data_IF_328786188167
#
_entry.id   IF_328786188167
#
_cell.length_a   1.000
_cell.length_b   1.000
_cell.length_c   1.000
_cell.angle_alpha   90.00
_cell.angle_beta   90.00
_cell.angle_gamma   90.00
#
_symmetry.space_group_name_H-M   'P 1'
#
loop_
_entity.id
_entity.type
_entity.pdbx_description
1 polymer ?
#
# COMPACT_ATOMS: atom_id res chain seq x y z
N UNK A 1 -35.55 -55.78 40.36
CA UNK A 1 -36.44 -54.84 39.09
C UNK A 1 -36.72 -53.75 39.46
N UNK A 2 -35.81 -52.48 39.07
CA UNK A 2 -35.94 -51.97 37.85
C UNK A 2 -36.63 -50.26 38.73
N UNK A 3 -35.29 -49.33 38.36
CA UNK A 3 -34.88 -49.01 37.13
C UNK A 3 -35.21 -48.21 36.23
N UNK A 4 -34.86 -46.26 36.92
CA UNK A 4 -35.41 -45.48 36.27
C UNK A 4 -35.02 -44.47 36.00
N UNK A 5 -33.61 -43.48 35.79
CA UNK A 5 -32.99 -41.87 35.51
C UNK A 5 -34.03 -41.10 35.50
N UNK A 6 -34.48 -39.95 36.08
CA UNK A 6 -35.26 -38.83 35.45
C UNK A 6 -34.26 -37.64 35.87
N UNK A 7 -33.75 -37.46 35.24
CA UNK A 7 -33.17 -35.87 35.30
C UNK A 7 -33.93 -34.66 34.94
N UNK A 8 -33.95 -34.05 35.49
CA UNK A 8 -34.87 -32.49 35.50
C UNK A 8 -33.83 -31.99 34.39
N UNK A 9 -34.98 -31.07 33.82
CA UNK A 9 -34.70 -30.81 32.40
C UNK A 9 -33.56 -29.09 32.75
N UNK A 10 -32.62 -29.62 32.30
CA UNK A 10 -32.05 -28.29 32.49
C UNK A 10 -32.84 -27.18 31.40
N UNK A 11 -33.33 -26.11 31.84
CA UNK A 11 -33.40 -25.03 31.08
C UNK A 11 -32.46 -24.05 30.33
N UNK A 12 -32.13 -24.82 28.82
CA UNK A 12 -31.77 -23.96 27.98
C UNK A 12 -32.05 -22.84 27.41
N UNK A 13 -31.55 -21.71 27.87
CA UNK A 13 -31.84 -20.37 27.29
C UNK A 13 -31.23 -20.38 26.33
N UNK A 14 -32.40 -20.43 25.07
CA UNK A 14 -33.06 -20.21 23.66
C UNK A 14 -33.04 -18.82 23.68
N UNK A 15 -31.07 -18.21 23.35
CA UNK A 15 -31.13 -17.16 22.98
C UNK A 15 -31.76 -17.03 21.48
N UNK A 16 -32.99 -16.80 21.65
CA UNK A 16 -33.38 -16.43 19.97
C UNK A 16 -32.77 -14.93 19.55
N UNK A 17 -31.91 -15.29 18.52
CA UNK A 17 -31.23 -14.37 17.59
C UNK A 17 -32.55 -13.97 17.05
N UNK A 18 -32.91 -12.51 17.25
CA UNK A 18 -33.76 -11.81 16.72
C UNK A 18 -33.41 -11.48 15.41
N UNK A 19 -34.03 -12.72 13.90
CA UNK A 19 -34.18 -11.58 12.77
C UNK A 19 -33.70 -10.45 12.55
N UNK A 20 -32.99 -9.80 12.33
CA UNK A 20 -33.53 -8.52 12.31
C UNK A 20 -34.18 -8.20 10.87
N UNK A 21 -35.59 -7.65 10.52
CA UNK A 21 -36.42 -7.52 9.42
C UNK A 21 -35.25 -6.83 8.71
N UNK A 22 -35.41 -6.26 7.35
CA UNK A 22 -34.65 -6.00 6.90
C UNK A 22 -34.65 -4.70 6.85
N UNK A 23 -34.63 -3.36 7.11
CA UNK A 23 -34.87 -2.30 7.31
C UNK A 23 -35.47 -1.70 5.93
N UNK A 24 -37.06 -1.32 5.78
CA UNK A 24 -37.42 -0.81 4.08
C UNK A 24 -37.92 0.49 4.23
N UNK A 25 -37.41 1.54 3.00
CA UNK A 25 -37.90 2.27 3.12
C UNK A 25 -39.52 2.34 2.29
N UNK A 26 -40.69 3.04 2.58
CA UNK A 26 -41.94 2.95 2.60
C UNK A 26 -41.96 3.27 0.82
N UNK A 27 -42.69 2.95 -0.01
CA UNK A 27 -42.71 2.95 -1.64
C UNK A 27 -43.69 4.75 -1.24
N UNK A 28 -45.06 4.45 -0.72
CA UNK A 28 -46.20 5.45 -0.85
C UNK A 28 -45.71 6.43 0.46
N UNK A 29 -44.44 6.87 0.63
CA UNK A 29 -44.34 8.18 1.43
C UNK A 29 -43.20 9.00 0.68
N UNK A 30 -44.03 10.38 -0.03
CA UNK A 30 -43.33 11.15 0.18
C UNK A 30 -43.24 12.45 0.92
N UNK A 31 -42.23 12.39 1.51
CA UNK A 31 -41.42 13.26 3.11
C UNK A 31 -40.25 14.33 2.58
N UNK A 32 -40.34 15.34 2.55
CA UNK A 32 -39.24 16.47 2.72
C UNK A 32 -38.76 16.72 4.51
N UNK A 33 -38.22 16.30 4.79
CA UNK A 33 -37.44 16.87 6.10
C UNK A 33 -36.69 18.10 6.32
N UNK A 34 -36.40 19.04 6.94
CA UNK A 34 -35.23 19.97 7.26
C UNK A 34 -34.73 19.61 8.58
N UNK A 35 -33.45 19.03 8.67
CA UNK A 35 -33.04 18.64 9.87
C UNK A 35 -32.29 19.53 10.44
N UNK A 36 -31.99 20.25 11.78
CA UNK A 36 -31.40 20.79 12.47
C UNK A 36 -30.94 20.07 14.06
N UNK A 37 -29.69 19.22 14.14
CA UNK A 37 -29.67 17.81 14.94
C UNK A 37 -28.46 18.70 15.57
N UNK A 38 -28.69 18.89 16.98
CA UNK A 38 -27.52 18.99 17.79
C UNK A 38 -26.64 18.37 17.79
N UNK A 39 -26.95 16.80 18.45
CA UNK A 39 -26.68 15.35 18.19
C UNK A 39 -27.11 14.23 17.90
N UNK A 40 -26.67 13.28 16.89
CA UNK A 40 -26.74 11.98 16.72
C UNK A 40 -26.22 11.22 16.56
N UNK A 41 -26.78 9.99 17.27
CA UNK A 41 -25.81 8.98 17.83
C UNK A 41 -26.21 7.81 16.81
N UNK A 42 -25.36 7.20 15.72
CA UNK A 42 -25.30 6.19 14.97
C UNK A 42 -24.15 5.17 15.13
N UNK A 43 -24.95 4.36 15.71
CA UNK A 43 -23.69 2.63 15.42
C UNK A 43 -22.84 3.50 16.55
N UNK A 44 -21.53 3.47 16.26
CA UNK A 44 -20.19 3.96 17.18
C UNK A 44 -19.81 5.23 16.63
N UNK A 45 -20.69 6.05 16.21
CA UNK A 45 -20.65 7.17 15.20
C UNK A 45 -21.27 8.29 16.59
N UNK A 46 -20.56 9.55 16.71
CA UNK A 46 -21.19 10.48 17.22
C UNK A 46 -21.07 11.87 16.37
N UNK A 47 -22.81 12.14 15.80
CA UNK A 47 -22.25 13.33 15.11
C UNK A 47 -22.58 14.91 15.46
N UNK A 48 -22.45 15.67 15.26
CA UNK A 48 -22.61 16.80 15.94
C UNK A 48 -23.25 17.74 14.87
N UNK A 49 -24.19 18.44 15.14
CA UNK A 49 -24.30 19.93 14.51
C UNK A 49 -25.04 19.47 12.97
N UNK A 50 -25.80 18.81 12.78
CA UNK A 50 -26.59 17.86 11.75
C UNK A 50 -27.31 19.22 10.91
N UNK A 51 -27.10 19.41 9.82
CA UNK A 51 -27.92 19.79 9.21
C UNK A 51 -28.21 20.06 7.71
N UNK A 52 -29.47 19.92 7.32
CA UNK A 52 -29.63 20.01 5.76
C UNK A 52 -30.92 18.80 5.37
N UNK A 53 -31.49 19.14 4.39
CA UNK A 53 -32.24 18.19 3.88
C UNK A 53 -32.11 17.21 3.64
N UNK A 54 -33.30 15.76 4.39
CA UNK A 54 -33.46 14.73 4.07
C UNK A 54 -34.57 14.42 3.14
N UNK A 55 -34.80 13.85 2.09
CA UNK A 55 -35.94 13.28 1.07
C UNK A 55 -36.39 11.74 1.45
N UNK A 56 -37.48 11.27 1.74
CA UNK A 56 -37.87 9.68 1.38
C UNK A 56 -39.01 9.94 0.52
N UNK A 57 -38.73 9.25 -0.66
CA UNK A 57 -40.09 9.23 -1.85
C UNK A 57 -39.28 7.89 -2.85
N UNK A 58 -40.53 6.88 -2.97
CA UNK A 58 -40.05 5.83 -4.23
C UNK A 58 -39.62 4.86 -3.46
N UNK A 59 -39.13 4.77 -2.23
CA UNK A 59 -38.64 3.76 -1.27
C UNK A 59 -37.27 4.09 -1.24
N UNK A 60 -36.60 5.31 -1.50
CA UNK A 60 -35.49 5.53 -1.22
C UNK A 60 -35.12 6.76 -0.13
N UNK A 61 -34.28 7.27 0.19
CA UNK A 61 -33.78 8.23 1.25
C UNK A 61 -32.50 9.02 0.72
N UNK A 62 -33.20 10.13 0.09
CA UNK A 62 -31.54 11.31 -0.74
C UNK A 62 -31.72 12.34 0.64
N UNK A 63 -30.18 12.16 0.96
CA UNK A 63 -29.56 13.41 1.50
C UNK A 63 -28.90 14.37 0.65
N UNK A 64 -29.55 15.30 0.85
CA UNK A 64 -29.19 16.60 0.32
C UNK A 64 -28.74 17.92 0.41
N UNK A 65 -27.33 17.98 0.54
CA UNK A 65 -26.23 18.65 0.97
C UNK A 65 -26.29 18.60 2.69
N UNK A 66 -26.14 17.45 3.15
CA UNK A 66 -25.94 17.46 4.57
C UNK A 66 -24.63 18.40 5.06
N UNK A 67 -24.72 18.51 6.26
CA UNK A 67 -23.06 19.62 7.05
C UNK A 67 -23.22 19.14 8.29
N UNK A 68 -22.55 18.21 9.02
CA UNK A 68 -22.23 17.80 10.02
C UNK A 68 -20.85 17.29 11.27
N UNK A 69 -20.62 17.90 12.18
CA UNK A 69 -19.43 17.65 12.55
C UNK A 69 -19.34 15.81 12.83
N UNK A 70 -18.13 15.20 12.21
CA UNK A 70 -17.87 14.06 12.56
C UNK A 70 -16.45 13.96 12.47
N UNK A 71 -16.12 12.88 13.43
CA UNK A 71 -14.70 11.91 13.63
C UNK A 71 -13.67 13.68 14.49
N UNK A 72 -14.34 14.49 15.07
CA UNK A 72 -13.39 15.87 15.54
C UNK A 72 -13.86 16.74 14.36
N UNK A 73 -13.41 16.41 13.16
CA UNK A 73 -13.78 17.73 11.84
C UNK A 73 -15.53 17.96 11.81
N UNK A 74 -15.45 18.72 10.26
CA UNK A 74 -16.49 19.14 10.16
C UNK A 74 -16.76 18.29 8.40
N UNK A 75 -17.88 17.73 8.52
CA UNK A 75 -18.46 16.99 6.94
C UNK A 75 -19.25 17.37 6.32
N UNK A 76 -19.60 17.35 5.20
CA UNK A 76 -20.42 17.26 3.73
C UNK A 76 -20.90 16.14 3.46
N UNK A 77 -22.13 15.59 3.29
CA UNK A 77 -22.82 14.69 2.69
C UNK A 77 -24.04 15.03 1.64
N UNK A 78 -24.05 14.25 0.51
CA UNK A 78 -24.86 13.99 -0.30
C UNK A 78 -24.82 13.04 -0.87
N UNK A 79 -26.42 11.64 -1.07
CA UNK A 79 -26.22 10.75 -1.22
C UNK A 79 -27.66 9.94 -1.15
N UNK A 80 -27.33 8.74 -1.71
CA UNK A 80 -28.59 8.30 -2.03
C UNK A 80 -28.43 6.52 -0.83
N UNK A 81 -29.62 6.56 -0.43
CA UNK A 81 -30.07 4.92 0.05
C UNK A 81 -31.53 4.71 -0.44
N UNK A 82 -31.20 3.25 -0.87
CA UNK A 82 -32.35 3.29 -1.98
C UNK A 82 -32.92 1.28 -1.64
N UNK A 83 -33.84 1.09 -0.99
CA UNK A 83 -34.47 -0.47 -0.92
C UNK A 83 -35.31 -0.65 -1.62
N UNK A 84 -35.96 -0.03 -2.51
CA UNK A 84 -37.23 0.14 -3.82
C UNK A 84 -36.67 -1.16 -5.10
N UNK A 85 -35.28 -2.18 -4.88
CA UNK A 85 -34.93 -2.91 -5.77
C UNK A 85 -34.23 -4.29 -5.00
N UNK A 86 -34.36 -5.02 -5.81
CA UNK A 86 -33.90 -6.62 -5.22
C UNK A 86 -32.59 -6.86 -3.88
N UNK A 87 -31.42 -5.75 -4.36
CA UNK A 87 -30.42 -5.29 -3.50
C UNK A 87 -30.81 -3.85 -2.87
N UNK A 88 -30.86 -3.70 -1.62
CA UNK A 88 -30.46 -2.14 -1.33
C UNK A 88 -29.28 -1.56 -1.57
N UNK A 89 -28.97 -0.05 -1.77
CA UNK A 89 -27.91 0.05 -2.03
C UNK A 89 -27.88 1.69 -1.69
N UNK A 90 -26.13 2.38 -1.30
CA UNK A 90 -25.64 2.88 -0.76
C UNK A 90 -24.93 3.94 -2.31
N UNK A 91 -25.36 5.43 -2.47
CA UNK A 91 -24.32 6.34 -3.12
C UNK A 91 -24.26 7.16 -2.26
N UNK A 92 -22.69 7.78 -2.52
CA UNK A 92 -22.41 8.70 -1.18
C UNK A 92 -21.03 9.91 -1.72
N UNK A 93 -21.69 10.81 -2.22
CA UNK A 93 -20.66 12.02 -1.99
C UNK A 93 -20.05 12.99 -0.90
N UNK A 94 -19.06 12.78 -0.06
CA UNK A 94 -18.70 12.94 0.61
C UNK A 94 -17.59 14.03 1.15
N UNK A 95 -17.30 14.84 1.70
CA UNK A 95 -16.26 15.91 1.94
C UNK A 95 -15.82 15.93 3.47
N UNK A 96 -14.74 15.92 3.88
CA UNK A 96 -14.19 16.22 5.18
C UNK A 96 -13.11 16.69 5.44
N UNK A 97 -12.80 18.00 6.24
CA UNK A 97 -12.13 18.58 6.61
C UNK A 97 -11.53 18.54 8.22
N UNK A 98 -10.53 18.40 8.73
CA UNK A 98 -9.61 18.31 9.93
C UNK A 98 -10.89 17.17 10.46
N UNK A 99 -10.81 16.16 9.65
CA UNK A 99 -11.04 14.69 10.42
C UNK A 99 -10.05 14.09 11.13
N UNK A 100 -10.01 13.65 12.14
CA UNK A 100 -9.24 12.85 13.15
C UNK A 100 -8.45 11.50 12.48
N UNK A 101 -7.86 11.34 11.95
CA UNK A 101 -7.33 9.68 11.40
C UNK A 101 -7.76 8.39 12.67
N UNK A 102 -7.80 8.83 14.01
CA UNK A 102 -7.55 7.87 14.74
C UNK A 102 -9.13 7.75 15.68
N UNK A 103 -9.37 8.56 15.61
CA UNK A 103 -11.43 8.81 15.91
C UNK A 103 -11.74 8.05 14.60
N UNK A 104 -11.71 8.05 13.24
CA UNK A 104 -12.01 7.59 12.02
C UNK A 104 -11.93 6.32 12.42
N UNK A 105 -10.19 5.53 12.89
CA UNK A 105 -10.53 4.42 12.92
C UNK A 105 -11.56 3.38 14.00
N UNK A 106 -11.30 4.20 15.35
CA UNK A 106 -12.04 3.61 16.39
C UNK A 106 -13.26 3.66 15.94
N UNK A 107 -14.09 4.51 15.07
CA UNK A 107 -15.59 4.87 14.82
C UNK A 107 -15.78 4.08 13.72
N UNK A 108 -15.23 3.93 12.83
CA UNK A 108 -15.73 3.48 11.21
C UNK A 108 -15.14 2.22 10.80
N UNK A 109 -15.61 0.60 11.11
CA UNK A 109 -15.18 -0.64 10.62
C UNK A 109 -14.99 -0.66 9.50
N UNK A 110 -15.64 0.46 8.87
CA UNK A 110 -14.87 -0.16 6.82
C UNK A 110 -13.70 0.39 6.94
N UNK A 111 -13.11 1.40 7.65
CA UNK A 111 -11.63 2.26 7.62
C UNK A 111 -11.07 0.93 8.16
N UNK A 112 -11.20 0.55 9.46
CA UNK A 112 -10.36 -0.56 10.20
C UNK A 112 -9.80 -1.70 8.91
N UNK A 113 -11.06 -2.07 8.04
CA UNK A 113 -11.08 -3.13 7.63
C UNK A 113 -10.10 -3.22 5.92
N UNK A 114 -10.12 -1.43 5.59
CA UNK A 114 -9.92 -1.35 3.79
C UNK A 114 -8.30 -0.26 4.46
N UNK A 115 -8.52 0.39 5.76
CA UNK A 115 -7.06 1.07 5.75
C UNK A 115 -6.41 1.03 6.81
N UNK A 116 -6.06 -0.18 7.56
CA UNK A 116 -5.24 -0.66 8.75
C UNK A 116 -4.48 0.66 9.54
N UNK A 117 -3.84 1.31 8.44
CA UNK A 117 -2.42 1.84 8.50
C UNK A 117 -3.33 3.45 9.15
N UNK A 118 -4.76 3.63 9.17
CA UNK A 118 -5.32 4.51 10.49
C UNK A 118 -5.00 4.43 11.45
N UNK A 119 -4.93 2.81 12.71
CA UNK A 119 -4.62 2.90 13.78
C UNK A 119 -3.27 3.53 14.13
N UNK A 120 -2.32 3.36 13.69
CA UNK A 120 -0.56 4.28 14.07
C UNK A 120 -0.60 5.40 13.09
N UNK A 121 -1.38 5.85 12.38
CA UNK A 121 -1.86 7.45 12.38
C UNK A 121 -1.79 8.80 13.01
N UNK A 122 -1.21 9.54 13.30
CA UNK A 122 -1.79 10.17 14.32
C UNK A 122 -1.88 11.42 13.34
N UNK A 123 -2.29 12.70 13.61
CA UNK A 123 -2.72 14.06 12.87
C UNK A 123 -3.79 14.10 12.00
N UNK A 124 -4.19 15.07 11.38
CA UNK A 124 -5.96 15.41 10.45
C UNK A 124 -6.00 14.85 9.32
N UNK A 125 -6.60 14.91 8.86
CA UNK A 125 -7.20 14.77 7.36
C UNK A 125 -8.12 15.68 6.47
N UNK A 126 -8.38 15.79 5.59
CA UNK A 126 -9.19 16.67 4.46
C UNK A 126 -9.66 15.15 3.68
N UNK A 127 -10.99 15.23 3.21
CA UNK A 127 -11.29 14.02 2.65
C UNK A 127 -11.91 14.38 1.39
N UNK A 128 -11.92 13.91 0.22
CA UNK A 128 -13.04 14.09 -1.12
C UNK A 128 -13.11 12.34 -1.02
N UNK A 129 -14.52 12.03 -1.24
CA UNK A 129 -15.13 11.07 -1.49
C UNK A 129 -16.29 10.71 -2.27
N UNK A 130 -16.01 9.56 -3.51
CA UNK A 130 -17.05 9.46 -4.48
C UNK A 130 -17.58 7.81 -3.93
N UNK A 131 -18.62 7.39 -3.42
CA UNK A 131 -18.88 6.00 -2.81
C UNK A 131 -20.14 5.36 -3.63
N UNK A 132 -19.98 4.24 -3.97
CA UNK A 132 -21.16 3.39 -4.44
C UNK A 132 -21.38 1.80 -3.76
N UNK A 133 -21.94 1.10 -2.80
CA UNK A 133 -22.14 0.12 -2.46
C UNK A 133 -23.04 -0.46 -2.43
N UNK A 134 -23.44 -2.26 -2.86
CA UNK A 134 -24.86 -2.64 -2.08
C UNK A 134 -24.57 -2.91 -0.74
N UNK A 135 -25.85 -2.92 -0.13
CA UNK A 135 -26.10 -2.86 1.11
C UNK A 135 -26.53 -4.82 1.53
N UNK A 136 -26.49 -5.16 2.60
CA UNK A 136 -26.62 -6.48 3.34
C UNK A 136 -28.24 -5.88 4.34
N UNK A 137 -28.98 -6.91 4.59
CA UNK A 137 -29.82 -6.84 4.86
C UNK A 137 -29.65 -5.66 6.62
N UNK A 138 -28.45 -5.97 7.00
CA UNK A 138 -28.45 -5.13 8.37
C UNK A 138 -28.76 -3.55 7.79
N UNK A 139 -28.62 -3.15 6.58
CA UNK A 139 -27.79 -1.79 6.12
C UNK A 139 -26.41 -1.64 6.05
N UNK A 140 -25.87 -2.40 6.32
CA UNK A 140 -23.90 -2.23 6.00
C UNK A 140 -23.55 -2.72 4.83
N UNK A 141 -22.47 -1.81 4.29
CA UNK A 141 -21.68 -1.97 2.94
C UNK A 141 -20.94 -3.19 2.69
N UNK A 142 -21.23 -3.83 1.55
CA UNK A 142 -21.08 -5.07 1.01
C UNK A 142 -19.45 -4.67 0.23
N UNK A 143 -18.35 -4.76 1.11
CA UNK A 143 -17.39 -4.43 0.55
C UNK A 143 -16.92 -5.15 -0.57
N UNK A 144 -17.26 -6.48 -0.94
CA UNK A 144 -16.92 -6.32 -2.56
C UNK A 144 -17.75 -6.27 -3.17
N UNK A 145 -18.50 -5.35 -3.10
CA UNK A 145 -19.23 -4.44 -3.82
C UNK A 145 -19.09 -3.01 -4.18
N UNK A 146 -18.16 -2.50 -3.26
CA UNK A 146 -17.85 -1.14 -3.12
C UNK A 146 -16.91 -0.92 -3.96
N UNK A 147 -17.31 0.28 -4.75
CA UNK A 147 -16.37 1.09 -5.68
C UNK A 147 -16.41 2.65 -5.07
N UNK A 148 -15.35 3.25 -5.09
CA UNK A 148 -14.78 4.37 -4.25
C UNK A 148 -13.43 4.85 -4.99
N UNK A 149 -14.04 6.46 -4.83
CA UNK A 149 -12.38 7.18 -5.37
C UNK A 149 -12.65 8.25 -4.37
N UNK A 150 -11.15 8.95 -4.67
CA UNK A 150 -11.06 9.82 -3.36
C UNK A 150 -9.74 10.35 -3.32
N UNK A 151 -9.79 12.01 -2.99
CA UNK A 151 -8.09 12.33 -2.58
C UNK A 151 -8.36 12.52 -1.15
N UNK A 152 -7.14 11.79 -0.59
CA UNK A 152 -7.32 11.99 1.13
C UNK A 152 -5.81 13.45 0.88
N UNK A 153 -6.05 14.11 1.86
CA UNK A 153 -4.88 15.07 2.04
C UNK A 153 -4.78 15.32 3.48
N UNK A 154 -3.62 15.46 4.24
CA UNK A 154 -2.68 16.11 5.71
C UNK A 154 -2.30 16.94 5.49
N UNK A 155 -1.83 17.51 5.84
CA UNK A 155 -0.99 19.32 6.80
C UNK A 155 0.20 18.06 7.48
N UNK A 156 0.10 17.46 7.81
CA UNK A 156 0.99 16.67 8.90
C UNK A 156 0.10 15.22 9.72
N UNK A 157 1.24 14.28 8.99
CA UNK A 157 0.79 12.73 9.56
C UNK A 157 2.14 12.46 10.05
N UNK A 158 2.08 11.71 11.61
CA UNK A 158 3.14 10.85 12.10
C UNK A 158 2.57 9.52 12.24
N UNK A 159 3.35 8.81 11.91
CA UNK A 159 3.45 7.30 11.97
C UNK A 159 4.39 6.71 12.48
N UNK A 160 4.42 5.77 13.38
CA UNK A 160 5.43 4.83 14.65
C UNK A 160 4.59 3.55 14.31
N UNK A 161 6.25 2.67 14.51
CA UNK A 161 5.93 1.41 14.40
C UNK A 161 5.12 0.68 13.21
N UNK A 162 5.36 1.16 12.45
CA UNK A 162 4.30 0.36 11.22
C UNK A 162 5.79 -0.79 10.53
N UNK A 163 5.34 -2.21 10.68
CA UNK A 163 5.81 -3.32 10.17
C UNK A 163 6.53 -3.10 8.69
N UNK A 164 5.86 -2.39 7.51
CA UNK A 164 6.42 -2.24 6.17
C UNK A 164 7.44 -0.99 6.18
N UNK A 165 7.31 -0.36 7.05
CA UNK A 165 8.24 0.67 7.13
C UNK A 165 10.33 0.30 8.17
N UNK A 166 9.57 -1.09 8.85
CA UNK A 166 10.75 -1.28 9.75
C UNK A 166 11.49 -2.37 8.60
N UNK A 167 10.62 -3.23 7.83
CA UNK A 167 11.14 -3.74 7.17
C UNK A 167 12.19 -3.12 5.86
N UNK A 168 11.36 -1.93 5.72
CA UNK A 168 12.18 -0.66 4.55
C UNK A 168 13.36 -0.65 5.31
N UNK A 169 13.64 0.14 6.63
CA UNK A 169 14.49 0.62 7.25
C UNK A 169 15.41 -0.29 7.24
N UNK A 170 15.18 -1.48 8.03
CA UNK A 170 16.17 -3.06 7.88
C UNK A 170 16.76 -3.24 6.51
N UNK A 171 16.43 -3.38 5.35
CA UNK A 171 16.63 -3.78 3.81
C UNK A 171 17.80 -2.61 3.61
N UNK A 172 17.21 -0.95 3.65
CA UNK A 172 18.22 -0.20 3.37
C UNK A 172 19.15 0.26 4.74
N UNK A 173 18.98 -0.42 5.29
CA UNK A 173 19.97 0.08 6.46
C UNK A 173 19.51 1.34 7.30
N UNK A 174 18.71 1.98 6.77
CA UNK A 174 17.91 3.19 7.35
C UNK A 174 17.69 3.54 8.25
N UNK A 175 17.51 3.42 9.17
CA UNK A 175 16.83 3.12 10.84
C UNK A 175 15.97 5.03 10.88
N UNK A 176 16.09 5.88 9.94
CA UNK A 176 15.36 7.10 10.09
C UNK A 176 13.94 6.46 9.02
N UNK A 177 13.33 5.51 7.88
CA UNK A 177 12.60 5.33 7.71
C UNK A 177 11.77 4.63 8.90
N UNK A 178 11.62 4.52 10.07
CA UNK A 178 10.84 3.66 11.17
C UNK A 178 9.78 4.54 11.52
N UNK A 179 10.83 5.71 11.64
CA UNK A 179 9.35 7.09 11.78
C UNK A 179 8.57 7.48 10.88
N UNK A 180 7.51 7.72 10.71
CA UNK A 180 7.50 8.60 9.44
C UNK A 180 6.51 10.11 10.13
N UNK A 181 7.37 11.30 9.64
CA UNK A 181 6.59 12.37 9.66
C UNK A 181 6.86 13.22 8.70
N UNK A 182 5.72 13.17 8.34
CA UNK A 182 5.39 13.84 6.29
C UNK A 182 4.76 15.33 6.77
N UNK A 183 4.47 16.15 5.71
CA UNK A 183 4.07 16.89 5.86
C UNK A 183 3.12 17.29 3.92
N UNK A 184 2.39 18.27 4.58
CA UNK A 184 1.60 18.43 2.89
C UNK A 184 1.37 16.95 1.81
N UNK A 185 1.12 15.87 2.54
CA UNK A 185 0.61 14.70 1.86
C UNK A 185 -0.63 14.33 1.07
N UNK A 186 -0.80 14.08 -0.03
CA UNK A 186 -2.01 13.94 -0.79
C UNK A 186 -1.59 12.74 -1.54
N UNK A 187 -2.86 11.63 -1.27
CA UNK A 187 -2.93 10.12 -1.03
C UNK A 187 -4.28 10.27 -2.23
N UNK A 188 -4.00 10.00 -3.43
CA UNK A 188 -5.43 9.81 -4.25
C UNK A 188 -5.64 8.14 -4.50
N UNK A 189 -7.13 7.91 -4.23
CA UNK A 189 -7.03 6.16 -4.21
C UNK A 189 -8.05 5.78 -4.90
N UNK A 190 -8.60 4.45 -5.13
CA UNK A 190 -9.37 4.40 -5.93
C UNK A 190 -10.04 2.76 -4.90
N UNK A 191 -11.14 2.45 -4.79
CA UNK A 191 -11.35 1.11 -4.10
C UNK A 191 -12.29 0.13 -5.61
N UNK A 192 -12.41 -0.59 -5.57
CA UNK A 192 -12.65 -1.70 -6.62
C UNK A 192 -12.07 -3.28 -6.00
N UNK A 193 -13.79 -4.00 -6.26
CA UNK A 193 -13.35 -5.35 -5.83
C UNK A 193 -13.04 -5.90 -4.91
N UNK A 194 -13.15 -5.01 -3.36
CA UNK A 194 -12.89 -5.31 -2.01
C UNK A 194 -10.70 -4.82 -2.00
N UNK A 195 -10.27 -4.36 -3.12
CA UNK A 195 -8.68 -3.96 -3.19
C UNK A 195 -8.93 -2.17 -3.63
N UNK A 196 -7.83 -1.59 -2.59
CA UNK A 196 -7.77 -0.24 -2.28
C UNK A 196 -6.50 -0.03 -3.50
N UNK A 197 -6.59 0.88 -4.58
CA UNK A 197 -5.73 1.51 -4.99
C UNK A 197 -4.85 2.49 -4.61
N UNK A 198 -3.66 2.63 -4.89
CA UNK A 198 -3.01 3.75 -4.25
C UNK A 198 -2.24 4.41 -5.37
N UNK A 199 -2.42 5.77 -5.95
CA UNK A 199 -1.94 6.33 -6.93
C UNK A 199 -0.20 6.64 -6.38
N UNK A 200 1.04 6.74 -7.22
CA UNK A 200 2.08 7.23 -6.55
C UNK A 200 1.70 8.55 -5.92
N UNK A 201 2.31 8.94 -4.48
CA UNK A 201 2.62 10.17 -3.71
C UNK A 201 4.06 10.04 -3.43
N UNK A 202 4.39 11.55 -3.12
CA UNK A 202 5.64 11.75 -2.64
C UNK A 202 5.71 12.01 -0.75
N UNK A 203 6.51 11.68 -0.37
CA UNK A 203 6.62 11.58 1.21
C UNK A 203 7.87 12.11 1.43
N UNK A 204 8.44 13.29 1.98
CA UNK A 204 9.15 13.91 3.10
C UNK A 204 9.96 13.41 3.90
N UNK A 205 10.66 12.44 3.98
CA UNK A 205 10.93 12.10 5.47
C UNK A 205 12.60 12.60 5.99
N UNK A 206 12.18 13.71 6.55
CA UNK A 206 13.55 14.55 6.21
C UNK A 206 14.15 14.84 5.57
N UNK A 207 15.33 14.34 5.47
CA UNK A 207 16.37 14.74 4.38
C UNK A 207 16.20 13.44 3.07
N UNK A 208 15.54 12.50 3.28
CA UNK A 208 14.66 10.91 2.28
C UNK A 208 13.93 11.26 2.14
N UNK A 209 13.38 11.58 0.28
CA UNK A 209 12.40 11.46 -0.36
C UNK A 209 12.12 9.84 -0.80
N UNK A 210 10.52 9.78 -0.38
CA UNK A 210 10.18 8.97 -0.75
C UNK A 210 8.49 8.46 -1.82
N UNK A 211 8.76 8.56 -2.45
CA UNK A 211 7.32 8.16 -3.70
C UNK A 211 6.98 6.14 -3.27
N UNK A 212 5.56 6.70 -3.44
CA UNK A 212 5.39 5.47 -2.89
C UNK A 212 3.90 4.70 -3.49
N UNK A 213 3.33 3.94 -3.81
CA UNK A 213 2.57 3.61 -4.91
C UNK A 213 2.15 2.42 -4.73
N UNK A 214 0.99 1.64 -5.17
CA UNK A 214 0.20 0.07 -4.70
C UNK A 214 -1.37 0.08 -4.44
N UNK A 215 -1.33 -1.54 -3.50
CA UNK A 215 -2.55 -1.63 -3.44
C UNK A 215 -2.67 -2.56 -2.59
N UNK A 216 -3.67 -2.06 -1.28
CA UNK A 216 -4.18 -3.18 -0.66
C UNK A 216 -5.30 -3.48 -0.74
N UNK A 217 -5.52 -5.44 -0.53
CA UNK A 217 -7.03 -6.08 -0.36
C UNK A 217 -7.54 -5.86 1.04
N UNK A 218 -8.81 -6.06 0.74
CA UNK A 218 -9.68 -6.85 2.50
C UNK A 218 -8.85 -7.94 2.82
N UNK A 219 -8.28 -8.83 2.34
CA UNK A 219 -7.81 -9.38 2.73
C UNK A 219 -6.40 -9.57 3.50
N UNK A 220 -5.85 -7.52 3.87
CA UNK A 220 -4.40 -6.97 4.04
C UNK A 220 -3.31 -8.00 3.08
N UNK A 221 -3.60 -8.08 1.83
CA UNK A 221 -2.40 -8.91 1.32
C UNK A 221 -2.08 -7.26 0.41
N UNK A 222 -0.72 -7.07 0.23
CA UNK A 222 -0.26 -5.38 0.15
C UNK A 222 0.70 -6.12 -1.26
N UNK A 223 0.47 -5.15 -1.83
CA UNK A 223 2.04 -4.87 -3.36
C UNK A 223 1.73 -3.51 -3.53
N UNK A 224 3.16 -2.71 -3.22
CA UNK A 224 3.39 -1.36 -3.01
C UNK A 224 5.01 -1.49 -3.80
N UNK A 225 4.84 -0.69 -4.31
CA UNK A 225 6.43 0.04 -4.87
C UNK A 225 6.80 1.59 -4.23
N UNK A 226 8.20 1.23 -4.17
CA UNK A 226 8.72 2.66 -3.33
C UNK A 226 9.79 2.64 -3.81
N UNK A 227 9.98 4.05 -4.51
CA UNK A 227 11.28 4.81 -4.88
C UNK A 227 11.75 5.57 -3.60
N UNK A 228 12.64 5.01 -3.12
CA UNK A 228 13.64 5.85 -2.13
C UNK A 228 15.14 6.39 -2.46
N UNK A 229 14.87 8.01 -2.33
CA UNK A 229 16.00 8.77 -2.41
C UNK A 229 16.87 9.55 -1.32
N UNK A 230 17.75 8.58 -1.36
CA UNK A 230 19.03 8.91 -0.13
C UNK A 230 19.73 9.86 -0.17
N UNK A 231 20.20 10.68 0.75
CA UNK A 231 21.34 11.52 0.38
C UNK A 231 22.62 10.31 1.01
N UNK A 232 23.84 10.36 -0.12
CA UNK A 232 24.88 9.04 0.42
C UNK A 232 26.03 10.49 0.21
N UNK A 233 26.92 10.72 0.82
CA UNK A 233 27.91 12.06 0.88
C UNK A 233 28.26 12.77 -0.16
N UNK A 234 26.87 13.63 -0.12
CA UNK A 234 26.65 14.20 -1.42
C UNK A 234 25.83 14.22 -2.34
N UNK A 235 26.05 12.82 -2.91
CA UNK A 235 25.47 12.17 -3.88
C UNK A 235 23.57 11.77 -3.55
N UNK A 236 22.76 11.55 -4.58
CA UNK A 236 21.71 11.45 -4.59
C UNK A 236 21.56 9.99 -4.91
N UNK A 237 21.23 8.84 -4.00
CA UNK A 237 21.42 7.55 -4.58
C UNK A 237 19.55 6.95 -4.49
N UNK A 238 19.07 6.74 -5.67
CA UNK A 238 17.83 6.12 -5.74
C UNK A 238 17.64 4.58 -5.18
N UNK A 239 17.04 4.19 -4.95
CA UNK A 239 16.38 2.02 -4.59
C UNK A 239 14.93 2.75 -5.00
N UNK A 240 14.59 1.44 -6.28
CA UNK A 240 13.28 1.35 -6.46
C UNK A 240 13.18 -0.45 -5.06
N UNK A 241 12.21 -0.29 -4.98
CA UNK A 241 12.19 -1.35 -3.30
C UNK A 241 10.24 -1.71 -3.83
N UNK A 242 10.21 -3.08 -3.68
CA UNK A 242 9.16 -3.86 -3.46
C UNK A 242 8.36 -4.04 -2.21
N UNK A 243 7.25 -3.97 -1.61
CA UNK A 243 7.03 -4.18 -0.73
C UNK A 243 5.29 -4.95 -0.47
N UNK A 244 5.39 -6.04 -0.83
CA UNK A 244 4.78 -7.58 -0.94
C UNK A 244 4.02 -7.94 0.83
N UNK A 245 3.55 -9.19 0.30
CA UNK A 245 2.80 -10.16 2.02
C UNK A 245 1.44 -9.36 1.81
N UNK A 246 1.44 -9.29 3.25
CA UNK A 246 0.72 -8.58 4.16
C UNK A 246 0.79 -7.71 5.01
N UNK A 247 -0.24 -6.67 5.55
CA UNK A 247 0.25 -5.63 6.53
C UNK A 247 0.69 -5.85 7.49
N UNK A 248 0.16 -7.06 8.40
CA UNK A 248 0.87 -7.43 9.96
C UNK A 248 1.83 -8.21 9.23
N UNK A 249 2.81 -8.82 8.13
CA UNK A 249 3.94 -9.18 7.64
C UNK A 249 4.06 -9.24 6.38
N UNK A 250 4.76 -7.98 6.28
CA UNK A 250 5.41 -7.33 4.97
C UNK A 250 6.79 -7.95 4.69
N UNK A 251 6.87 -7.60 3.25
CA UNK A 251 8.05 -8.71 2.61
C UNK A 251 8.81 -7.30 1.89
N UNK A 252 9.98 -7.20 1.65
CA UNK A 252 10.75 -6.36 0.90
C UNK A 252 11.64 -7.04 0.23
N UNK A 253 11.51 -6.83 -0.97
CA UNK A 253 12.68 -7.32 -2.27
C UNK A 253 13.17 -5.84 -2.71
N UNK A 254 14.16 -5.75 -2.78
CA UNK A 254 14.99 -4.34 -3.08
C UNK A 254 15.28 -5.35 -4.80
N UNK A 255 14.77 -4.50 -5.70
CA UNK A 255 14.27 -4.64 -7.11
C UNK A 255 16.10 -3.95 -7.41
N UNK A 256 17.22 -5.14 -7.04
CA UNK A 256 18.50 -4.93 -6.98
C UNK A 256 18.72 -4.77 -8.78
N UNK A 257 18.13 -4.78 -9.74
CA UNK A 257 18.17 -4.40 -10.91
C UNK A 257 18.45 -3.03 -11.52
N UNK A 258 17.36 -2.26 -10.84
CA UNK A 258 17.12 -0.79 -10.63
C UNK A 258 18.58 -0.25 -10.42
N UNK A 259 18.55 -0.14 -8.77
CA UNK A 259 19.41 0.20 -7.98
C UNK A 259 21.11 -0.17 -8.49
N UNK A 260 20.92 -1.01 -8.85
CA UNK A 260 22.86 -1.11 -9.49
C UNK A 260 22.89 -0.53 -11.07
N UNK A 261 21.89 -0.52 -11.52
CA UNK A 261 21.76 0.57 -13.02
C UNK A 261 21.80 2.00 -12.62
N UNK A 262 21.21 2.42 -11.33
CA UNK A 262 21.06 3.45 -11.04
C UNK A 262 22.10 4.22 -9.96
N UNK A 263 22.69 3.45 -9.35
CA UNK A 263 24.03 3.87 -8.75
C UNK A 263 24.97 3.93 -9.69
N UNK A 264 24.72 2.87 -11.22
CA UNK A 264 26.12 2.72 -12.12
C UNK A 264 25.73 4.78 -12.76
N UNK A 265 24.73 4.82 -13.47
CA UNK A 265 24.54 5.53 -14.09
C UNK A 265 24.79 7.48 -12.87
N UNK A 266 24.49 7.07 -11.66
CA UNK A 266 24.80 8.55 -11.11
C UNK A 266 26.08 8.70 -10.93
N UNK A 267 27.25 7.38 -10.54
CA UNK A 267 28.71 7.92 -10.44
C UNK A 267 29.08 8.20 -11.87
N UNK A 268 28.67 7.80 -12.98
CA UNK A 268 28.56 7.99 -14.38
C UNK A 268 28.88 9.92 -14.70
N UNK A 269 27.45 10.52 -14.42
CA UNK A 269 27.05 11.51 -14.53
C UNK A 269 27.77 12.55 -14.15
N UNK A 270 28.26 12.31 -12.69
CA UNK A 270 29.16 13.30 -12.04
C UNK A 270 30.60 13.37 -12.07
N UNK A 271 31.32 12.28 -12.61
CA UNK A 271 32.52 11.99 -13.10
C UNK A 271 33.18 13.16 -14.22
N UNK A 272 31.63 12.30 -15.39
CA UNK A 272 31.75 13.38 -16.79
C UNK A 272 32.16 14.77 -16.64
N UNK A 273 31.16 15.14 -15.68
CA UNK A 273 30.80 17.11 -15.26
C UNK A 273 32.43 17.36 -14.45
N UNK A 274 32.94 16.44 -14.15
CA UNK A 274 34.30 16.64 -13.73
C UNK A 274 35.96 16.60 -14.15
N UNK A 275 35.78 15.98 -16.05
CA UNK A 275 36.57 15.39 -16.75
C UNK A 275 36.06 16.95 -18.30
N UNK A 276 36.40 17.86 -17.79
CA UNK A 276 36.97 18.96 -18.95
C UNK A 276 37.99 19.49 -18.86
N UNK A 277 39.12 18.81 -18.60
CA UNK A 277 40.05 19.50 -18.01
C UNK A 277 41.78 18.43 -18.03
N UNK A 278 42.72 18.26 -19.06
CA UNK A 278 44.00 18.17 -19.12
C UNK A 278 43.95 16.61 -19.05
N UNK A 279 44.81 16.38 -20.19
CA UNK A 279 46.19 15.55 -20.47
C UNK A 279 46.88 15.02 -19.57
N UNK A 280 46.64 13.02 -20.12
CA UNK A 280 47.61 12.16 -20.34
C UNK A 280 47.06 10.93 -20.72
N UNK A 281 46.53 11.24 -21.84
CA UNK A 281 45.01 10.07 -22.17
C UNK A 281 45.30 8.65 -22.12
N UNK A 282 46.79 8.17 -22.28
CA UNK A 282 46.67 6.19 -22.67
C UNK A 282 46.91 5.94 -21.54
N UNK A 283 47.71 5.89 -19.94
CA UNK A 283 47.99 5.81 -19.21
C UNK A 283 46.73 4.97 -18.68
N UNK A 284 45.98 6.11 -18.22
CA UNK A 284 45.09 6.34 -18.02
C UNK A 284 43.61 5.59 -18.01
N UNK A 285 43.31 5.46 -19.65
CA UNK A 285 42.13 4.85 -20.36
C UNK A 285 42.54 3.57 -20.35
N UNK A 286 44.06 3.11 -20.49
CA UNK A 286 44.25 1.89 -20.11
C UNK A 286 44.42 1.17 -18.90
N UNK A 287 44.24 2.14 -17.16
CA UNK A 287 43.92 1.64 -16.18
C UNK A 287 42.37 1.39 -16.06
N UNK A 288 41.91 2.65 -16.63
CA UNK A 288 40.53 2.82 -16.45
C UNK A 288 40.02 1.34 -16.85
N UNK A 289 40.15 1.02 -18.56
CA UNK A 289 39.73 -0.02 -19.19
C UNK A 289 39.99 -1.40 -18.10
N UNK A 290 41.41 -1.80 -17.55
CA UNK A 290 41.11 -2.71 -16.71
C UNK A 290 40.71 -2.40 -15.24
N UNK A 291 40.19 -1.48 -14.76
CA UNK A 291 39.26 -1.02 -13.49
C UNK A 291 37.82 -1.67 -14.10
N UNK A 292 37.29 -1.18 -15.06
CA UNK A 292 35.95 -1.68 -15.54
C UNK A 292 36.02 -2.89 -16.24
N UNK A 293 36.98 -3.53 -16.39
CA UNK A 293 36.47 -5.19 -16.71
C UNK A 293 36.76 -5.60 -15.44
N UNK A 294 37.61 -5.53 -14.56
CA UNK A 294 37.47 -6.17 -13.22
C UNK A 294 36.56 -5.81 -12.05
N UNK A 295 35.74 -4.47 -12.58
CA UNK A 295 34.33 -4.72 -11.70
C UNK A 295 33.37 -4.79 -12.44
N UNK A 296 33.35 -5.05 -13.95
CA UNK A 296 32.06 -6.22 -14.50
C UNK A 296 32.27 -7.56 -14.09
N UNK A 297 33.76 -7.73 -13.73
CA UNK A 297 33.63 -9.45 -13.74
C UNK A 297 33.54 -9.59 -12.45
N UNK A 298 33.69 -8.65 -11.33
CA UNK A 298 33.38 -8.63 -9.39
C UNK A 298 31.94 -8.73 -9.59
N UNK A 299 31.20 -7.85 -10.52
CA UNK A 299 29.63 -7.81 -10.33
C UNK A 299 29.11 -8.72 -11.26
N UNK A 300 29.75 -9.38 -11.99
CA UNK A 300 29.03 -10.61 -12.36
C UNK A 300 29.22 -11.62 -11.80
N UNK A 301 30.67 -12.28 -11.04
CA UNK A 301 30.58 -13.11 -9.95
C UNK A 301 29.73 -12.76 -8.86
N UNK A 302 29.77 -11.70 -8.62
CA UNK A 302 28.17 -11.50 -7.63
C UNK A 302 26.69 -11.88 -7.59
N UNK A 303 27.02 -11.48 -9.01
CA UNK A 303 25.37 -12.40 -9.53
C UNK A 303 25.00 -13.56 -9.86
N UNK A 304 26.44 -14.33 -9.79
CA UNK A 304 26.35 -15.98 -9.78
C UNK A 304 26.06 -16.30 -8.37
N UNK A 305 27.05 -15.65 -7.27
CA UNK A 305 26.87 -16.15 -6.20
C UNK A 305 25.62 -15.92 -5.79
N UNK A 306 25.04 -14.84 -5.98
CA UNK A 306 23.61 -14.50 -4.78
C UNK A 306 22.42 -15.63 -5.75
N UNK A 307 22.65 -15.91 -6.93
CA UNK A 307 21.89 -16.86 -7.78
C UNK A 307 22.18 -18.43 -7.09
N UNK A 308 23.90 -18.82 -6.95
CA UNK A 308 23.68 -19.79 -5.87
C UNK A 308 23.16 -19.38 -4.91
N UNK A 309 23.52 -18.73 -4.24
CA UNK A 309 22.87 -18.91 -2.54
C UNK A 309 21.20 -19.19 -2.44
N UNK A 310 20.59 -18.31 -3.55
CA UNK A 310 18.63 -18.26 -3.79
C UNK A 310 18.84 -19.73 -4.29
N UNK A 311 19.69 -20.51 -5.27
CA UNK A 311 19.36 -21.88 -4.72
C UNK A 311 19.26 -22.47 -4.08
N UNK A 312 20.70 -22.73 -3.11
CA UNK A 312 20.49 -23.56 -2.06
C UNK A 312 19.73 -23.26 -1.18
N UNK A 313 19.04 -21.92 -0.57
CA UNK A 313 17.51 -21.72 -0.05
C UNK A 313 16.49 -22.46 -0.62
N UNK A 314 16.48 -22.09 -2.19
CA UNK A 314 15.02 -23.05 -2.75
C UNK A 314 15.36 -24.46 -2.36
N UNK A 315 16.35 -25.47 -2.87
CA UNK A 315 16.63 -26.86 -2.70
C UNK A 315 16.65 -27.27 -1.19
N UNK A 316 17.23 -26.19 -0.14
CA UNK A 316 16.88 -26.46 1.34
C UNK A 316 15.21 -26.40 1.71
N UNK A 317 14.49 -25.44 1.52
CA UNK A 317 13.44 -25.55 1.44
C UNK A 317 12.40 -26.41 1.63
N UNK A 318 12.91 -27.28 -0.14
CA UNK A 318 12.22 -28.03 -1.51
C UNK A 318 12.37 -29.43 -0.19
N UNK A 319 13.68 -29.88 0.47
CA UNK A 319 13.81 -30.90 0.66
C UNK A 319 13.53 -31.35 1.88
N UNK A 320 12.61 -30.57 2.38
CA UNK A 320 11.74 -31.39 3.93
C UNK A 320 10.39 -31.56 3.14
N UNK A 321 9.99 -31.23 1.86
CA UNK A 321 8.41 -31.53 0.99
C UNK A 321 8.65 -32.75 -0.33
N UNK A 322 9.55 -33.89 -0.16
CA UNK A 322 10.01 -34.87 -0.62
C UNK A 322 10.74 -34.67 -2.04
N UNK A 323 11.24 -35.91 -2.76
CA UNK A 323 12.03 -35.68 -3.59
C UNK A 323 11.99 -34.73 -5.04
N UNK A 324 10.43 -35.23 -5.30
CA UNK A 324 10.25 -34.06 -6.40
C UNK A 324 10.23 -33.19 -6.47
N UNK A 325 10.05 -32.54 -5.07
CA UNK A 325 10.11 -31.14 -5.00
C UNK A 325 11.25 -30.38 -4.74
N UNK A 326 12.33 -31.18 -3.89
CA UNK A 326 13.73 -31.03 -4.82
C UNK A 326 14.08 -31.28 -5.69
N UNK A 327 13.65 -31.53 -7.07
CA UNK A 327 14.30 -31.43 -8.02
C UNK A 327 13.41 -30.74 -8.90
N UNK A 328 12.07 -29.98 -8.46
CA UNK A 328 11.99 -28.95 -9.04
C UNK A 328 12.42 -27.45 -8.68
N UNK A 329 13.15 -27.74 -7.49
CA UNK A 329 13.69 -26.71 -6.75
C UNK A 329 15.22 -26.12 -7.33
N UNK A 330 16.01 -27.58 -7.78
CA UNK A 330 16.62 -27.47 -8.11
C UNK A 330 16.91 -27.23 -9.76
N UNK A 331 15.80 -27.37 -10.77
CA UNK A 331 15.45 -27.11 -11.75
C UNK A 331 15.43 -25.46 -11.84
N UNK A 332 14.49 -24.98 -11.10
CA UNK A 332 14.46 -23.64 -10.97
C UNK A 332 15.34 -22.62 -10.12
N UNK A 333 16.59 -23.31 -9.78
CA UNK A 333 17.77 -22.34 -9.18
C UNK A 333 18.76 -22.57 -10.10
N UNK A 334 18.80 -23.76 -10.86
CA UNK A 334 19.55 -24.23 -12.23
C UNK A 334 19.33 -22.61 -13.14
N UNK A 335 18.09 -22.78 -13.98
CA UNK A 335 17.54 -21.47 -14.11
C UNK A 335 18.28 -20.30 -13.86
N UNK A 336 17.86 -20.06 -12.26
CA UNK A 336 18.63 -18.75 -12.18
C UNK A 336 19.80 -18.48 -12.06
N UNK A 337 20.52 -19.31 -11.66
CA UNK A 337 22.42 -19.48 -12.24
C UNK A 337 22.22 -19.04 -13.60
N UNK A 338 21.63 -20.32 -14.67
CA UNK A 338 21.99 -19.63 -16.18
C UNK A 338 21.56 -18.12 -16.45
N UNK A 339 20.89 -17.93 -15.86
CA UNK A 339 19.87 -16.40 -16.07
C UNK A 339 21.15 -14.96 -15.53
N UNK A 340 22.01 -15.91 -14.44
CA UNK A 340 23.01 -14.66 -13.32
C UNK A 340 24.06 -14.68 -14.98
N UNK A 341 24.55 -16.04 -15.15
CA UNK A 341 25.34 -16.14 -15.91
C UNK A 341 25.29 -15.39 -17.10
N UNK A 342 24.78 -15.22 -18.20
CA UNK A 342 24.00 -14.90 -19.12
C UNK A 342 23.91 -13.18 -18.64
N UNK A 343 23.73 -13.01 -17.75
CA UNK A 343 23.84 -11.48 -17.31
C UNK A 343 25.22 -11.01 -17.03
N UNK A 344 25.81 -11.38 -16.05
CA UNK A 344 27.52 -12.00 -16.27
C UNK A 344 28.12 -11.62 -17.52
N UNK A 345 27.53 -12.06 -18.36
CA UNK A 345 28.02 -12.34 -19.84
C UNK A 345 27.72 -10.85 -20.55
N UNK A 346 26.84 -10.12 -19.87
CA UNK A 346 26.40 -8.81 -21.10
C UNK A 346 26.99 -8.17 -20.57
N UNK A 347 27.12 -7.88 -19.49
CA UNK A 347 27.92 -7.33 -18.47
C UNK A 347 29.47 -7.04 -18.96
N UNK A 348 30.03 -7.79 -19.39
CA UNK A 348 31.34 -7.89 -19.39
C UNK A 348 31.12 -7.44 -21.15
N UNK A 349 30.23 -7.66 -21.90
CA UNK A 349 30.40 -7.42 -23.06
C UNK A 349 30.04 -5.75 -23.63
N UNK A 350 28.84 -5.71 -22.17
CA UNK A 350 29.01 -4.42 -22.49
C UNK A 350 30.06 -3.26 -21.74
N UNK A 351 30.91 -4.14 -20.77
CA UNK A 351 32.16 -3.13 -20.37
C UNK A 351 32.99 -3.22 -21.28
N UNK A 352 33.33 -4.11 -22.13
CA UNK A 352 33.69 -3.91 -23.63
C UNK A 352 33.47 -3.25 -24.94
N UNK A 353 33.05 -2.90 -24.79
CA UNK A 353 31.65 -1.83 -25.94
C UNK A 353 32.99 -0.40 -25.23
N UNK A 354 32.28 -0.04 -24.03
CA UNK A 354 32.54 1.15 -23.68
C UNK A 354 34.15 1.41 -23.34
N UNK A 355 34.93 0.00 -23.26
CA UNK A 355 36.36 0.26 -23.46
C UNK A 355 36.84 0.91 -25.30
N UNK A 356 36.01 0.09 -25.52
CA UNK A 356 36.09 -0.10 -27.09
C UNK A 356 36.09 2.24 -27.98
N UNK A 357 35.01 2.54 -27.06
CA UNK A 357 34.52 3.72 -27.31
C UNK A 357 35.17 4.33 -26.89
N UNK A 358 36.00 4.41 -25.47
CA UNK A 358 37.36 5.25 -24.42
C UNK A 358 38.23 5.08 -25.05
N UNK A 359 38.67 4.13 -26.22
CA UNK A 359 40.00 3.69 -26.72
C UNK A 359 39.86 4.82 -28.18
N UNK A 360 39.08 4.48 -28.38
CA UNK A 360 38.36 5.03 -30.09
C UNK A 360 38.03 6.50 -29.92
N UNK A 361 37.97 7.07 -28.80
CA UNK A 361 38.03 8.69 -28.71
C UNK A 361 39.49 9.04 -27.93
N UNK A 362 40.41 8.36 -27.86
CA UNK A 362 41.38 8.80 -27.76
C UNK A 362 42.40 8.78 -29.04
N UNK A 363 42.51 8.28 -30.36
CA UNK A 363 43.05 8.26 -31.74
C UNK A 363 42.21 9.53 -32.48
#
# INVERSE_FOLDING_TARGET
MGGGRGGGPAVAAEEVAAATEPLVVPQNLDLSLNADLKEVLFRKMTLSDVSGEIRVSGGAVSLERLSLGAFGGKATASGRLSTAGEHPSLSLAASMSKGSFAKTFEQLEVVQKLAPVFEKTGGDYSLSLDLSTALDASLSPDLGTLTASGELRSEHIEIQNLKAFDALATALKNDRLRRIEARDVAVRFAVRDGRVTTQPFDLQLGDVAVNLGGSTGLDQTIDYTARVSLPDNGILQTVDVGIGGTFTDPKVSLDVKQAAEQAVKNVVDEQIQKLTGSESLSDEVAKQAENLRAEAERAGNKLIEAAREQRTKLVEAAASKGALAKLAAEKAGDKLISEAEKQAENLRTEAERQIEKLTSSTD
#
